data_IF_401923319226
#
_entry.id   IF_401923319226
#
_cell.length_a   1.000
_cell.length_b   1.000
_cell.length_c   1.000
_cell.angle_alpha   90.00
_cell.angle_beta   90.00
_cell.angle_gamma   90.00
#
_symmetry.space_group_name_H-M   'P 1'
#
loop_
_entity.id
_entity.type
_entity.pdbx_description
1 polymer ?
#
# COMPACT_ATOMS: atom_id res chain seq x y z
N UNK A 1 -4.99 5.58 31.36
CA UNK A 1 -4.91 5.02 29.59
C UNK A 1 -5.46 6.59 28.78
N UNK A 2 -6.64 6.92 29.30
CA UNK A 2 -7.07 8.13 28.34
C UNK A 2 -5.97 8.99 28.68
N UNK A 3 -5.32 9.36 29.72
CA UNK A 3 -4.25 10.63 30.08
C UNK A 3 -3.34 10.85 29.36
N UNK A 4 -2.55 9.52 28.71
CA UNK A 4 -1.07 9.73 27.61
C UNK A 4 -1.84 10.13 26.22
N UNK A 5 -2.58 10.77 26.17
CA UNK A 5 -2.96 11.60 24.72
C UNK A 5 -3.07 10.31 23.39
N UNK A 6 -2.98 9.60 23.70
CA UNK A 6 -2.94 8.08 22.46
C UNK A 6 -4.07 8.10 21.83
N UNK A 7 -4.24 7.91 20.22
CA UNK A 7 -5.12 7.82 20.02
C UNK A 7 -5.76 6.36 19.80
N UNK A 8 -7.00 6.50 20.08
CA UNK A 8 -8.54 5.29 20.60
C UNK A 8 -7.90 3.87 20.12
N UNK A 9 -7.53 3.85 18.98
CA UNK A 9 -7.22 2.69 18.20
C UNK A 9 -6.02 2.13 18.51
N UNK A 10 -4.85 3.18 18.93
CA UNK A 10 -3.63 2.50 19.54
C UNK A 10 -4.17 1.93 20.79
N UNK A 11 -4.59 2.62 21.99
CA UNK A 11 -5.24 2.23 23.45
C UNK A 11 -5.35 0.86 22.90
N UNK A 12 -6.60 0.56 22.33
CA UNK A 12 -7.48 -0.42 21.59
C UNK A 12 -6.27 -2.02 21.24
N UNK A 13 -5.33 -1.57 20.71
CA UNK A 13 -4.55 -2.29 19.79
C UNK A 13 -3.43 -2.79 21.33
N UNK A 14 -3.20 -1.99 22.05
CA UNK A 14 -2.28 -1.98 22.99
C UNK A 14 -2.88 -3.21 24.40
N UNK A 15 -4.18 -2.84 24.70
CA UNK A 15 -5.54 -3.94 25.57
C UNK A 15 -5.14 -4.91 24.62
N UNK A 16 -5.14 -5.51 23.30
CA UNK A 16 -6.03 -6.69 22.58
C UNK A 16 -4.53 -7.16 23.06
N UNK A 17 -3.25 -6.66 22.72
CA UNK A 17 -2.01 -7.41 22.85
C UNK A 17 -1.61 -7.73 24.20
N UNK A 18 -1.74 -6.80 25.24
CA UNK A 18 -1.62 -7.74 26.88
C UNK A 18 -2.94 -8.91 26.82
N UNK A 19 -3.85 -8.41 26.43
CA UNK A 19 -4.95 -9.22 26.89
C UNK A 19 -4.41 -10.88 26.13
N UNK A 20 -3.76 -10.82 24.78
CA UNK A 20 -3.33 -12.09 24.36
C UNK A 20 -2.20 -12.41 24.83
N UNK A 21 -1.16 -11.62 25.39
CA UNK A 21 0.07 -12.18 26.60
C UNK A 21 -0.97 -12.60 27.56
N UNK A 22 -1.73 -11.73 28.06
CA UNK A 22 -1.94 -13.00 29.50
C UNK A 22 -2.88 -14.27 29.13
N UNK A 23 -3.60 -13.94 28.02
CA UNK A 23 -4.63 -15.24 27.47
C UNK A 23 -3.70 -16.55 27.50
N UNK A 24 -2.57 -16.33 26.80
CA UNK A 24 -1.76 -17.21 26.52
C UNK A 24 -0.80 -17.55 27.79
N UNK A 25 -0.62 -16.76 28.82
CA UNK A 25 0.22 -16.93 30.24
C UNK A 25 -0.75 -17.93 30.66
N UNK A 26 -2.05 -18.00 30.85
CA UNK A 26 -3.18 -19.10 31.63
C UNK A 26 -3.13 -19.85 30.61
N UNK A 27 -3.20 -20.28 29.58
CA UNK A 27 -3.35 -21.42 28.80
C UNK A 27 -2.01 -22.17 29.06
N UNK A 28 -0.59 -21.50 29.37
CA UNK A 28 0.13 -22.24 29.62
C UNK A 28 0.06 -22.75 30.90
N UNK A 29 -0.69 -21.86 31.78
CA UNK A 29 -0.66 -22.52 33.28
C UNK A 29 0.48 -21.65 34.34
N UNK A 30 0.97 -20.46 33.16
CA UNK A 30 1.81 -19.50 33.95
C UNK A 30 1.10 -18.80 35.07
N UNK A 31 -0.39 -18.60 35.16
CA UNK A 31 -1.03 -17.86 35.66
C UNK A 31 -2.39 -18.35 35.81
N UNK A 32 -2.80 -17.98 36.76
CA UNK A 32 -4.35 -19.04 36.91
C UNK A 32 -5.04 -18.19 36.45
N UNK A 33 -5.53 -16.65 36.20
CA UNK A 33 -5.81 -15.88 35.70
C UNK A 33 -5.61 -14.75 34.90
N UNK A 34 -6.21 -14.39 33.86
CA UNK A 34 -6.11 -13.42 33.14
C UNK A 34 -5.87 -12.22 33.75
N UNK A 35 -5.15 -10.84 34.20
CA UNK A 35 -5.57 -9.54 35.06
C UNK A 35 -6.34 -9.15 33.82
N UNK A 36 -5.90 -8.94 33.04
CA UNK A 36 -6.79 -8.13 32.12
C UNK A 36 -8.34 -8.16 31.43
N UNK A 37 -8.96 -9.24 32.20
CA UNK A 37 -10.37 -9.78 32.34
C UNK A 37 -10.68 -8.79 33.14
N UNK A 38 -10.18 -7.68 33.96
CA UNK A 38 -10.36 -6.72 34.78
C UNK A 38 -10.42 -5.73 34.26
N UNK A 39 -10.09 -5.30 33.48
CA UNK A 39 -9.48 -4.22 32.59
C UNK A 39 -10.80 -3.81 31.53
N UNK A 40 -11.57 -2.56 31.68
CA UNK A 40 -12.31 -2.23 31.19
C UNK A 40 -11.73 -2.02 29.16
N UNK A 41 -12.30 -2.91 28.53
CA UNK A 41 -12.13 -2.79 27.15
C UNK A 41 -11.90 -1.06 26.62
N UNK A 42 -10.65 -0.62 26.02
CA UNK A 42 -10.70 0.87 25.17
C UNK A 42 -11.91 0.71 24.69
N UNK A 43 -13.05 2.14 24.47
CA UNK A 43 -13.60 2.34 23.27
C UNK A 43 -13.33 2.71 22.02
N UNK A 44 -13.31 2.21 20.96
CA UNK A 44 -12.62 3.07 19.80
C UNK A 44 -14.34 3.37 18.95
N UNK A 45 -14.33 4.64 19.30
CA UNK A 45 -15.11 5.08 17.82
C UNK A 45 -14.34 4.88 16.60
N UNK A 46 -15.46 4.33 15.69
CA UNK A 46 -14.88 4.02 14.67
C UNK A 46 -15.22 5.67 14.16
N UNK A 47 -14.15 6.29 13.61
CA UNK A 47 -13.86 7.41 13.22
C UNK A 47 -14.17 7.37 11.40
N UNK A 48 -15.22 7.23 10.76
CA UNK A 48 -15.37 7.12 9.25
C UNK A 48 -13.79 7.87 8.39
N UNK A 49 -13.34 6.93 8.24
CA UNK A 49 -12.26 7.89 6.99
C UNK A 49 -12.91 8.87 6.04
N UNK A 50 -12.56 9.68 5.34
CA UNK A 50 -12.84 10.70 4.47
C UNK A 50 -12.33 9.69 3.02
N UNK A 51 -13.71 9.61 2.56
CA UNK A 51 -13.81 8.84 1.11
C UNK A 51 -13.02 9.84 0.33
N UNK A 52 -12.72 9.62 -1.13
CA UNK A 52 -12.36 10.68 -2.28
C UNK A 52 -13.49 10.48 -2.93
N UNK A 53 -14.08 11.56 -3.55
CA UNK A 53 -15.20 11.82 -4.54
C UNK A 53 -14.91 11.59 -5.99
N UNK A 54 -15.53 10.89 -6.88
CA UNK A 54 -15.25 11.14 -8.27
C UNK A 54 -14.67 12.62 -8.89
N UNK A 55 -15.25 13.46 -8.26
CA UNK A 55 -14.47 15.08 -8.44
C UNK A 55 -13.33 15.26 -7.96
N UNK A 56 -12.87 14.79 -6.85
CA UNK A 56 -12.23 15.36 -6.37
C UNK A 56 -10.45 14.06 -6.86
N UNK A 57 -11.09 12.43 -6.82
CA UNK A 57 -10.19 12.13 -8.20
C UNK A 57 -9.92 12.46 -9.79
N UNK A 58 -10.94 12.67 -10.23
CA UNK A 58 -10.39 13.10 -11.74
C UNK A 58 -9.57 14.81 -10.97
N UNK A 59 -9.68 15.75 -10.15
CA UNK A 59 -8.99 16.97 -10.24
C UNK A 59 -7.30 16.20 -9.52
N UNK A 60 -7.17 14.77 -8.99
CA UNK A 60 -6.04 14.89 -8.40
C UNK A 60 -5.45 14.12 -9.63
N UNK A 61 -6.22 13.60 -10.71
CA UNK A 61 -5.34 12.94 -11.83
C UNK A 61 -4.96 13.97 -12.72
N UNK A 62 -5.53 15.11 -12.61
CA UNK A 62 -5.20 16.30 -13.24
C UNK A 62 -3.99 16.93 -12.55
N UNK A 63 -4.15 17.14 -11.39
CA UNK A 63 -2.71 17.35 -10.44
C UNK A 63 -1.57 16.79 -10.73
N UNK A 64 -1.62 15.58 -11.06
CA UNK A 64 -0.42 14.98 -10.95
C UNK A 64 0.08 14.31 -12.47
N UNK A 65 -0.52 15.04 -13.68
CA UNK A 65 -0.56 14.88 -15.04
C UNK A 65 0.94 14.72 -15.26
N UNK A 66 1.67 14.02 -15.95
CA UNK A 66 3.36 14.23 -16.32
C UNK A 66 3.99 13.72 -15.04
N UNK A 67 3.73 13.46 -13.86
CA UNK A 67 4.73 13.17 -12.99
C UNK A 67 4.77 11.74 -13.03
N UNK A 68 5.86 11.01 -12.30
CA UNK A 68 5.91 9.64 -12.83
C UNK A 68 5.53 8.53 -11.98
N UNK A 69 4.82 9.12 -11.04
CA UNK A 69 3.65 8.56 -10.27
C UNK A 69 2.51 8.27 -10.45
N UNK A 70 1.79 8.94 -11.32
CA UNK A 70 0.59 9.20 -12.05
C UNK A 70 -0.19 8.00 -12.29
N UNK A 71 0.78 6.92 -13.04
CA UNK A 71 0.33 5.54 -13.63
C UNK A 71 -0.27 4.90 -12.21
N UNK A 72 0.97 4.92 -11.19
CA UNK A 72 0.95 4.11 -9.58
C UNK A 72 -0.41 4.68 -9.52
N UNK A 73 -1.07 6.16 -9.00
CA UNK A 73 -2.01 6.82 -8.86
C UNK A 73 -3.19 6.35 -9.62
N UNK A 74 -3.18 5.92 -10.90
CA UNK A 74 -4.42 5.26 -11.60
C UNK A 74 -4.45 4.43 -11.52
N UNK A 75 -3.59 3.47 -11.22
CA UNK A 75 -3.81 2.29 -10.54
C UNK A 75 -4.45 1.67 -9.36
N UNK A 76 -4.09 2.68 -8.95
CA UNK A 76 -5.01 2.61 -6.82
C UNK A 76 -6.29 2.65 -7.22
N UNK A 77 -6.35 4.03 -7.79
CA UNK A 77 -7.83 4.25 -7.95
C UNK A 77 -8.68 3.68 -9.24
N UNK A 78 -8.41 3.16 -10.12
CA UNK A 78 -8.90 2.28 -10.88
C UNK A 78 -9.28 0.53 -10.44
N UNK A 79 -8.05 0.01 -9.79
CA UNK A 79 -8.47 -1.50 -9.14
C UNK A 79 -8.29 -1.24 -7.54
N UNK A 80 -8.77 -0.39 -6.80
CA UNK A 80 -8.93 -0.71 -5.47
C UNK A 80 -7.49 -1.63 -4.98
N UNK A 81 -6.87 -1.80 -5.45
CA UNK A 81 -5.60 -2.58 -4.77
C UNK A 81 -5.00 -1.64 -3.46
N UNK A 82 -4.49 -2.40 -2.56
CA UNK A 82 -3.97 -1.81 -1.64
C UNK A 82 -2.38 -1.70 -2.13
N UNK A 83 -1.56 0.04 -1.59
CA UNK A 83 -0.79 0.55 -2.05
C UNK A 83 0.80 -0.49 -2.09
N UNK A 84 0.42 -1.59 -1.20
CA UNK A 84 2.01 -2.16 -1.01
C UNK A 84 1.55 -3.59 -2.07
N UNK A 85 0.75 -3.63 -2.57
CA UNK A 85 -0.03 -4.56 -3.60
C UNK A 85 0.75 -3.82 -4.97
N UNK A 86 0.10 -2.89 -5.26
CA UNK A 86 0.27 -2.07 -6.52
C UNK A 86 2.01 -2.46 -6.70
N UNK A 87 2.57 -1.48 -5.36
CA UNK A 87 3.96 -1.03 -5.08
C UNK A 87 5.39 -1.98 -5.43
N UNK A 88 4.16 -3.35 -5.25
CA UNK A 88 4.98 -4.96 -5.33
C UNK A 88 4.94 -5.81 -6.89
N UNK A 89 4.27 -4.95 -7.76
CA UNK A 89 3.64 -5.35 -9.34
C UNK A 89 5.42 -5.90 -10.12
N UNK A 90 5.49 -6.03 -11.06
CA UNK A 90 6.08 -6.66 -11.88
C UNK A 90 5.58 -6.50 -13.07
N UNK A 91 5.99 -6.06 -14.13
CA UNK A 91 5.70 -6.71 -15.71
C UNK A 91 5.23 -7.80 -16.24
N UNK A 92 5.81 -8.61 -15.28
CA UNK A 92 5.38 -9.96 -15.73
C UNK A 92 3.64 -10.69 -15.10
N UNK A 93 3.68 -9.52 -13.78
CA UNK A 93 2.38 -9.65 -13.55
C UNK A 93 1.16 -9.25 -14.19
N UNK A 94 1.25 -8.42 -15.30
CA UNK A 94 0.48 -7.41 -16.01
C UNK A 94 0.20 -8.47 -17.44
N UNK A 95 -1.03 -9.26 -17.91
CA UNK A 95 -1.38 -9.60 -18.85
C UNK A 95 -2.17 -8.79 -19.92
N UNK A 96 -1.27 -7.62 -20.47
CA UNK A 96 -2.10 -6.77 -21.09
C UNK A 96 -2.66 -6.91 -22.66
N UNK A 97 -2.94 -8.10 -23.03
CA UNK A 97 -3.59 -8.54 -24.04
C UNK A 97 -4.88 -9.66 -23.28
N UNK A 98 -4.64 -10.41 -22.04
CA UNK A 98 -5.63 -10.60 -21.75
C UNK A 98 -6.47 -9.43 -20.68
N UNK A 99 -6.02 -8.43 -20.12
CA UNK A 99 -6.44 -7.29 -19.60
C UNK A 99 -6.65 -7.46 -18.43
N UNK A 100 -5.24 -8.33 -17.25
CA UNK A 100 -5.24 -8.67 -16.46
C UNK A 100 -3.97 -8.57 -15.51
N UNK A 101 -4.34 -8.65 -14.37
CA UNK A 101 -3.39 -8.51 -13.11
C UNK A 101 -3.30 -8.97 -11.64
N UNK A 102 -2.23 -9.90 -12.24
CA UNK A 102 -2.09 -10.81 -11.18
C UNK A 102 -1.39 -10.52 -9.56
N UNK A 103 -1.70 -10.58 -8.01
CA UNK A 103 -1.50 -9.79 -7.41
C UNK A 103 -0.56 -10.73 -6.77
N UNK A 104 0.85 -10.55 -6.71
CA UNK A 104 1.53 -11.36 -5.96
C UNK A 104 2.18 -11.60 -4.29
N UNK A 105 2.37 -10.05 -4.22
CA UNK A 105 2.56 -10.14 -2.97
C UNK A 105 2.52 -8.16 -2.73
N UNK A 106 3.10 -7.83 -1.43
CA UNK A 106 2.16 -6.36 -0.95
C UNK A 106 4.35 -5.91 -0.66
N UNK A 107 4.29 -5.34 -0.90
CA UNK A 107 5.83 -3.84 -0.78
C UNK A 107 5.26 -3.96 0.65
N UNK A 108 6.30 -4.07 1.84
CA UNK A 108 6.16 -3.66 2.95
C UNK A 108 7.25 -3.45 3.74
N UNK A 109 7.51 -2.88 4.89
CA UNK A 109 8.67 -2.04 5.23
C UNK A 109 8.93 -3.07 6.78
N UNK A 110 9.81 -3.81 6.76
CA UNK A 110 10.45 -4.44 7.57
C UNK A 110 11.79 -4.50 7.53
N UNK A 111 12.23 -4.30 9.29
CA UNK A 111 13.83 -4.70 9.39
C UNK A 111 14.45 -3.18 9.10
N UNK A 112 13.79 -1.96 8.82
CA UNK A 112 14.87 -1.04 8.60
C UNK A 112 14.20 -0.69 6.64
N UNK A 113 14.08 -1.82 6.38
CA UNK A 113 14.18 -2.39 4.99
C UNK A 113 12.99 -2.26 4.17
N UNK A 114 12.43 -2.01 2.70
CA UNK A 114 11.50 -2.60 2.05
C UNK A 114 12.11 -4.10 1.76
N UNK A 115 10.47 -4.93 1.49
CA UNK A 115 10.66 -6.00 1.27
C UNK A 115 9.06 -6.53 0.96
N UNK A 116 8.95 -7.23 -0.35
CA UNK A 116 7.95 -7.66 -1.18
C UNK A 116 7.70 -9.43 -0.42
N UNK A 117 6.36 -8.87 0.67
CA UNK A 117 6.07 -10.09 1.40
C UNK A 117 5.42 -10.51 0.43
N UNK A 118 5.46 -12.18 0.31
CA UNK A 118 4.44 -12.94 -0.09
C UNK A 118 3.04 -13.17 0.95
N UNK A 119 1.65 -13.90 0.17
CA UNK A 119 0.88 -13.82 1.26
C UNK A 119 1.19 -15.44 1.95
N UNK A 120 1.43 -15.34 3.38
CA UNK A 120 1.87 -16.38 4.26
C UNK A 120 0.92 -17.89 3.62
N UNK A 121 0.14 -17.99 3.39
CA UNK A 121 -1.14 -19.16 2.54
C UNK A 121 -0.98 -19.26 1.25
N UNK A 122 -1.08 -20.81 0.97
CA UNK A 122 -0.39 -20.79 -0.50
C UNK A 122 -1.99 -20.39 -1.52
N UNK A 123 -2.57 -19.67 -0.93
CA UNK A 123 -4.06 -19.23 -1.45
C UNK A 123 -3.55 -18.71 -3.07
N UNK A 124 -4.92 -18.91 -3.95
CA UNK A 124 -4.38 -18.24 -4.99
C UNK A 124 -4.45 -16.93 -5.18
N UNK A 125 -2.67 -16.59 -6.20
CA UNK A 125 -3.14 -15.59 -6.74
C UNK A 125 -4.03 -14.54 -7.35
N UNK A 126 -4.45 -13.64 -6.52
CA UNK A 126 -6.02 -12.73 -6.83
C UNK A 126 -5.71 -11.50 -8.05
N UNK A 127 -6.62 -12.54 -8.98
CA UNK A 127 -6.48 -11.64 -10.68
C UNK A 127 -7.55 -10.46 -10.49
N UNK A 128 -6.98 -9.40 -11.22
CA UNK A 128 -7.89 -8.23 -11.12
C UNK A 128 -8.05 -7.63 -12.78
N UNK A 129 -9.11 -7.92 -13.07
CA UNK A 129 -9.51 -7.18 -14.72
C UNK A 129 -8.78 -5.41 -14.45
N UNK A 130 -8.59 -5.11 -15.93
CA UNK A 130 -8.12 -4.14 -16.10
C UNK A 130 -9.11 -3.58 -17.35
N UNK A 131 -9.73 -2.56 -17.07
CA UNK A 131 -9.73 -1.83 -18.34
C UNK A 131 -9.00 -1.00 -19.44
N UNK A 132 -9.93 -1.17 -20.71
CA UNK A 132 -9.19 -0.94 -21.64
C UNK A 132 -8.37 0.48 -22.07
N UNK A 133 -8.96 1.54 -21.45
CA UNK A 133 -7.88 2.68 -21.12
C UNK A 133 -6.92 2.50 -20.26
N UNK A 134 -7.01 1.41 -19.36
CA UNK A 134 -6.18 1.37 -18.34
C UNK A 134 -4.88 0.45 -19.42
N UNK A 135 -5.31 -0.58 -20.12
CA UNK A 135 -4.47 -0.96 -20.68
C UNK A 135 -3.25 -0.32 -21.87
N UNK A 136 -4.52 0.50 -22.03
CA UNK A 136 -3.41 1.33 -23.07
C UNK A 136 -2.23 2.20 -22.48
N UNK A 137 -2.70 3.25 -21.30
CA UNK A 137 -1.64 3.39 -20.09
C UNK A 137 -0.61 2.40 -20.09
N UNK A 138 -0.79 1.54 -19.64
CA UNK A 138 0.27 0.76 -19.33
C UNK A 138 1.00 0.12 -20.35
N UNK A 139 0.86 -0.31 -21.45
CA UNK A 139 1.49 -0.16 -22.71
C UNK A 139 2.41 1.14 -22.92
N UNK A 140 1.82 2.62 -22.64
CA UNK A 140 2.41 3.78 -23.26
C UNK A 140 3.77 3.80 -21.73
N UNK A 141 3.39 3.63 -20.93
CA UNK A 141 3.86 3.52 -19.65
C UNK A 141 5.31 2.42 -19.76
N UNK A 142 5.26 1.13 -20.19
CA UNK A 142 6.27 0.18 -20.51
C UNK A 142 7.01 0.69 -21.75
N UNK A 143 6.87 1.13 -22.45
CA UNK A 143 7.39 1.87 -23.41
C UNK A 143 8.37 2.99 -23.36
N UNK A 144 7.95 3.97 -22.80
CA UNK A 144 8.65 4.75 -21.62
C UNK A 144 9.82 4.54 -21.47
N UNK A 145 9.41 3.12 -20.33
CA UNK A 145 10.25 2.98 -19.31
C UNK A 145 11.24 2.13 -19.50
N UNK A 146 11.25 1.74 -20.96
CA UNK A 146 12.28 0.52 -21.86
C UNK A 146 12.94 1.62 -22.42
N UNK A 147 12.72 2.62 -23.04
CA UNK A 147 13.51 3.95 -23.85
C UNK A 147 14.35 4.91 -22.80
N UNK A 148 13.63 4.12 -21.73
CA UNK A 148 14.70 5.12 -20.34
C UNK A 148 16.11 4.11 -19.95
N UNK A 149 15.47 2.70 -19.77
CA UNK A 149 16.55 1.81 -19.42
C UNK A 149 17.59 2.33 -21.02
N UNK A 150 16.89 1.90 -22.11
CA UNK A 150 18.13 1.45 -23.20
C UNK A 150 19.07 2.92 -22.71
N UNK A 151 18.76 4.09 -22.57
CA UNK A 151 19.28 5.48 -22.24
C UNK A 151 20.32 5.29 -21.31
N UNK A 152 20.07 4.96 -20.00
CA UNK A 152 20.69 4.36 -18.78
C UNK A 152 21.73 3.37 -18.13
N UNK A 153 21.37 2.55 -19.75
CA UNK A 153 22.44 1.91 -19.77
C UNK A 153 23.06 0.70 -18.92
N UNK A 154 23.93 0.81 -17.90
CA UNK A 154 24.30 -0.60 -16.62
C UNK A 154 23.67 0.38 -15.33
N UNK A 155 23.31 1.86 -15.71
CA UNK A 155 22.95 2.21 -13.98
C UNK A 155 21.70 2.25 -13.46
N UNK A 156 20.77 0.96 -14.12
CA UNK A 156 19.82 0.69 -13.84
C UNK A 156 19.15 -0.03 -12.72
N UNK A 157 19.08 -0.03 -11.32
CA UNK A 157 18.55 -0.49 -10.02
C UNK A 157 17.08 -0.51 -9.76
N UNK A 158 16.29 -0.52 -10.47
CA UNK A 158 14.85 0.11 -9.92
C UNK A 158 13.93 -1.23 -10.32
N UNK A 159 12.72 -1.53 -9.08
CA UNK A 159 12.11 -2.72 -9.15
C UNK A 159 11.01 -2.50 -11.13
N UNK A 160 10.71 -3.50 -11.66
CA UNK A 160 10.17 -3.87 -12.74
C UNK A 160 9.09 -2.79 -13.11
N UNK A 161 8.12 -2.35 -12.49
CA UNK A 161 6.83 -1.47 -12.27
C UNK A 161 6.59 -0.20 -12.21
N UNK A 162 7.08 -0.02 -10.62
CA UNK A 162 6.45 1.05 -10.23
C UNK A 162 7.93 1.81 -10.49
N UNK A 163 9.23 1.99 -11.01
CA UNK A 163 10.09 3.08 -11.65
C UNK A 163 10.18 4.11 -11.56
N UNK A 164 10.15 5.10 -10.58
CA UNK A 164 10.36 6.55 -10.72
C UNK A 164 11.88 6.89 -10.85
N UNK A 165 13.05 6.82 -11.87
CA UNK A 165 13.77 6.50 -12.06
C UNK A 165 15.39 5.40 -11.57
N UNK A 166 16.50 5.91 -12.18
CA UNK A 166 17.45 4.55 -11.86
C UNK A 166 17.70 4.58 -10.52
N UNK A 167 17.55 3.88 -9.86
CA UNK A 167 17.75 3.09 -8.09
C UNK A 167 16.95 3.81 -7.24
N UNK A 168 15.66 4.61 -7.48
CA UNK A 168 14.61 5.09 -6.14
C UNK A 168 13.78 3.37 -6.44
N UNK A 169 13.38 3.35 -5.33
CA UNK A 169 11.63 2.55 -4.88
C UNK A 169 11.09 4.12 -4.97
N UNK A 170 9.73 4.06 -5.55
CA UNK A 170 8.81 4.88 -5.19
C UNK A 170 8.26 4.26 -3.45
N UNK A 171 8.54 4.38 -2.21
CA UNK A 171 8.16 3.68 -1.22
C UNK A 171 7.26 4.89 -1.00
N UNK A 172 6.17 4.03 0.15
CA UNK A 172 4.89 4.02 0.46
C UNK A 172 4.38 5.81 1.16
N UNK A 173 5.67 6.08 1.87
CA UNK A 173 6.00 7.47 2.95
C UNK A 173 6.11 8.50 1.51
N UNK A 174 7.17 8.04 0.72
CA UNK A 174 7.67 9.23 0.15
C UNK A 174 6.47 9.75 -0.76
N UNK A 175 5.73 9.11 -1.07
CA UNK A 175 4.44 8.63 -2.41
C UNK A 175 3.42 9.58 -2.21
N UNK A 176 2.56 9.34 -0.54
CA UNK A 176 1.77 9.87 0.44
C UNK A 176 2.21 11.60 0.63
N UNK A 177 3.87 11.54 1.02
CA UNK A 177 4.17 12.98 0.98
C UNK A 177 3.89 14.15 -0.11
N UNK A 178 4.44 12.84 -1.48
CA UNK A 178 4.12 13.79 -2.65
C UNK A 178 2.62 14.51 -3.06
N UNK A 179 1.60 13.08 -2.55
CA UNK A 179 0.43 13.32 -2.74
C UNK A 179 -0.24 14.30 -1.92
N UNK A 180 0.32 14.44 -0.81
CA UNK A 180 -0.23 15.47 0.04
C UNK A 180 0.31 16.69 -0.36
N UNK A 181 1.10 16.84 -0.84
CA UNK A 181 1.66 18.28 -0.82
C UNK A 181 1.14 18.89 -2.55
N UNK A 182 0.98 17.85 -3.25
CA UNK A 182 -0.07 18.05 -4.97
C UNK A 182 -1.16 18.61 -4.62
N UNK A 183 -1.77 18.06 -3.53
CA UNK A 183 -3.60 17.98 -3.27
C UNK A 183 -3.26 19.30 -2.25
N UNK A 184 -2.39 19.82 -1.20
CA UNK A 184 -2.10 21.27 -0.97
C UNK A 184 -1.75 22.77 -1.30
N UNK A 185 -1.42 22.35 -2.52
CA UNK A 185 -1.04 23.60 -3.12
C UNK A 185 -1.88 24.45 -3.83
N UNK A 186 -3.55 23.94 -4.46
CA UNK A 186 -3.72 23.69 -5.20
C UNK A 186 -5.16 24.65 -4.03
N UNK A 187 -5.39 24.90 -2.77
CA UNK A 187 -6.11 26.04 -2.05
C UNK A 187 -5.80 27.80 -1.45
#
# INVERSE_FOLDING_TARGET
MEKAGRAASTRRNMYAALRAIFDDAVTNGLLGASPAVRVKRPRAVAVEAPSMTPEQAARLLVAIAGKRYAEVVRLLLGTGLRRGEVLALRWSDLDLERGELTVRGSLVRQGGGLVVSTPKTAQPRRIVSLSEPMIGLLRASRHRQLEERLRAANYWHGPDWADVGPGEWLESTPLMRKLRRSVTVER
#
